data_IF_541219497073
#
_entry.id   IF_541219497073
#
_cell.length_a   1.000
_cell.length_b   1.000
_cell.length_c   1.000
_cell.angle_alpha   90.00
_cell.angle_beta   90.00
_cell.angle_gamma   90.00
#
_symmetry.space_group_name_H-M   'P 1'
#
loop_
_entity.id
_entity.type
_entity.pdbx_description
1 polymer ?
#
# COMPACT_ATOMS: atom_id res chain seq x y z
N UNK A 1 -2.16 -75.34 7.26
CA UNK A 1 -1.65 -73.95 7.23
C UNK A 1 -0.47 -73.85 7.40
N UNK A 2 0.56 -73.28 6.69
CA UNK A 2 1.90 -72.54 6.69
C UNK A 2 1.94 -71.37 7.48
N UNK A 3 2.52 -71.71 8.95
CA UNK A 3 2.71 -69.95 9.88
C UNK A 3 3.80 -69.60 9.34
N UNK A 4 4.22 -68.72 8.97
CA UNK A 4 5.14 -67.47 8.58
C UNK A 4 6.48 -67.33 9.62
N UNK A 5 7.42 -67.53 9.79
CA UNK A 5 8.33 -67.37 10.29
C UNK A 5 8.07 -65.73 11.26
N UNK A 6 8.64 -65.62 12.29
CA UNK A 6 8.76 -64.41 13.13
C UNK A 6 9.15 -63.78 12.50
N UNK A 7 10.63 -63.57 11.64
CA UNK A 7 11.00 -62.79 11.24
C UNK A 7 10.40 -62.09 9.85
N UNK A 8 9.61 -62.84 8.98
CA UNK A 8 8.76 -62.48 7.85
C UNK A 8 8.01 -61.64 8.25
N UNK A 9 7.19 -62.17 9.72
CA UNK A 9 6.14 -60.91 10.75
C UNK A 9 6.87 -59.59 10.54
N UNK A 10 8.36 -59.86 11.31
CA UNK A 10 8.41 -58.61 11.58
C UNK A 10 8.80 -57.67 10.85
N UNK A 11 9.29 -58.38 9.45
CA UNK A 11 9.57 -57.60 8.41
C UNK A 11 8.33 -57.11 7.46
N UNK A 12 7.40 -57.66 7.55
CA UNK A 12 5.69 -57.22 6.75
C UNK A 12 5.10 -56.11 7.52
N UNK A 13 5.24 -56.53 9.35
CA UNK A 13 4.84 -54.83 9.92
C UNK A 13 6.12 -53.89 9.87
N UNK A 14 6.93 -53.89 9.60
CA UNK A 14 7.72 -53.13 9.52
C UNK A 14 7.56 -52.51 7.78
N UNK A 15 7.19 -52.85 6.98
CA UNK A 15 7.17 -52.28 5.83
C UNK A 15 5.57 -51.61 5.82
N UNK A 16 4.55 -52.15 6.31
CA UNK A 16 3.34 -51.69 6.86
C UNK A 16 3.23 -50.51 7.57
N UNK A 17 4.10 -50.43 8.76
CA UNK A 17 4.75 -49.01 9.25
C UNK A 17 5.51 -47.96 8.60
N UNK A 18 6.05 -48.33 7.82
CA UNK A 18 6.71 -47.72 6.97
C UNK A 18 5.70 -46.92 5.83
N UNK A 19 5.36 -47.83 5.58
CA UNK A 19 4.57 -47.24 4.66
C UNK A 19 2.71 -45.76 5.15
N UNK A 20 2.63 -46.72 6.38
CA UNK A 20 1.61 -45.64 7.15
C UNK A 20 2.06 -44.53 7.45
N UNK A 21 3.60 -44.51 8.04
CA UNK A 21 4.29 -43.25 8.59
C UNK A 21 4.43 -42.21 6.97
N UNK A 22 4.66 -42.75 5.81
CA UNK A 22 4.76 -42.53 4.68
C UNK A 22 3.23 -41.51 4.15
N UNK A 23 2.38 -42.15 4.18
CA UNK A 23 1.10 -40.80 4.00
C UNK A 23 0.52 -40.27 4.91
N UNK A 24 1.12 -40.01 6.40
CA UNK A 24 0.55 -39.09 6.80
C UNK A 24 1.97 -37.93 6.60
N UNK A 25 3.16 -37.91 6.19
CA UNK A 25 3.92 -36.68 5.89
C UNK A 25 3.33 -36.21 4.58
N UNK A 26 2.88 -36.97 3.48
CA UNK A 26 2.24 -35.82 2.20
C UNK A 26 0.75 -35.27 2.58
N UNK A 27 0.08 -34.89 3.47
CA UNK A 27 -0.85 -34.39 3.65
C UNK A 27 -1.03 -33.36 4.39
N UNK A 28 0.29 -33.18 5.20
CA UNK A 28 0.64 -31.52 6.10
C UNK A 28 1.22 -30.45 5.02
N UNK A 29 1.40 -30.35 3.50
CA UNK A 29 1.35 -29.26 2.67
C UNK A 29 1.06 -28.86 1.51
N UNK A 30 -0.68 -29.24 1.95
CA UNK A 30 -1.36 -28.68 1.20
C UNK A 30 -2.06 -27.16 1.78
N UNK A 31 -1.81 -26.41 2.26
CA UNK A 31 -2.27 -25.36 3.06
C UNK A 31 -1.70 -24.33 3.40
N UNK A 32 -1.90 -23.52 2.71
CA UNK A 32 -1.24 -22.01 2.52
C UNK A 32 -0.33 -21.49 2.11
N UNK A 33 -0.33 -21.82 0.53
CA UNK A 33 -0.05 -20.30 -0.18
C UNK A 33 -0.69 -19.69 -1.12
N UNK A 34 -2.29 -19.56 -0.94
CA UNK A 34 -2.92 -18.54 -1.32
C UNK A 34 -2.68 -17.00 -1.38
N UNK A 35 -1.76 -16.64 -2.22
CA UNK A 35 -1.24 -15.23 -2.29
C UNK A 35 -2.43 -14.30 -2.24
N UNK A 36 -2.83 -14.25 -0.79
CA UNK A 36 -3.82 -13.06 -0.49
C UNK A 36 -3.22 -11.88 -1.31
N UNK A 37 -3.62 -11.22 -2.40
CA UNK A 37 -3.56 -10.11 -3.06
C UNK A 37 -3.70 -9.73 -1.97
N UNK A 38 -2.57 -8.32 -1.70
CA UNK A 38 -2.92 -7.34 -0.62
C UNK A 38 -4.14 -6.40 -1.19
N UNK A 39 -5.04 -6.45 -0.31
CA UNK A 39 -6.05 -5.75 -0.41
C UNK A 39 -6.28 -4.46 -1.43
N UNK A 40 -7.00 -4.41 -2.15
CA UNK A 40 -7.17 -3.59 -3.60
C UNK A 40 -7.35 -2.09 -2.68
N UNK A 41 -6.39 -1.21 -2.35
CA UNK A 41 -7.00 0.21 -2.21
C UNK A 41 -7.90 1.07 -2.86
N UNK A 42 -8.82 1.27 -2.35
CA UNK A 42 -10.04 1.93 -3.46
C UNK A 42 -9.63 3.61 -3.10
N UNK A 43 -9.51 4.04 -1.88
CA UNK A 43 -9.48 5.30 -1.82
C UNK A 43 -8.44 6.47 -1.85
N UNK A 44 -8.52 7.40 -2.40
CA UNK A 44 -7.75 8.14 -3.05
C UNK A 44 -7.67 9.71 -2.97
N UNK A 45 -7.32 10.27 -2.14
CA UNK A 45 -7.23 11.75 -1.82
C UNK A 45 -6.30 12.56 -2.69
N UNK A 46 -6.53 13.70 -3.21
CA UNK A 46 -6.30 13.93 -4.26
C UNK A 46 -6.02 15.81 -4.11
N UNK A 47 -4.49 16.08 -3.28
CA UNK A 47 -4.30 17.26 -2.82
C UNK A 47 -3.62 18.74 -3.81
N UNK A 48 -4.18 19.74 -3.79
CA UNK A 48 -3.37 20.66 -4.79
C UNK A 48 -2.35 21.44 -4.60
N UNK A 49 -1.01 21.70 -5.73
CA UNK A 49 -0.77 23.19 -5.03
C UNK A 49 -0.78 24.69 -4.60
N UNK A 50 -0.03 25.26 -4.84
CA UNK A 50 0.31 27.01 -4.35
C UNK A 50 -0.29 27.32 -5.75
N UNK A 51 -1.20 28.63 -5.53
CA UNK A 51 -1.79 29.16 -6.56
C UNK A 51 -2.72 28.45 -7.31
N UNK A 52 -3.27 27.31 -6.54
CA UNK A 52 -4.30 26.54 -7.51
C UNK A 52 -5.66 26.08 -6.76
N UNK A 53 -6.39 24.96 -7.23
CA UNK A 53 -7.75 24.43 -6.62
C UNK A 53 -7.87 23.40 -7.21
N UNK A 54 -8.66 22.79 -6.02
CA UNK A 54 -9.27 21.30 -7.06
C UNK A 54 -9.38 20.98 -8.51
N UNK A 55 -9.60 22.11 -8.86
CA UNK A 55 -10.41 21.86 -10.17
C UNK A 55 -8.89 21.21 -11.44
N UNK A 56 -8.30 21.24 -11.09
CA UNK A 56 -6.89 21.02 -11.95
C UNK A 56 -7.08 19.23 -11.72
N UNK A 57 -7.50 18.62 -10.85
CA UNK A 57 -7.74 16.91 -10.53
C UNK A 57 -8.83 16.87 -11.54
N UNK A 58 -9.68 17.27 -11.95
CA UNK A 58 -11.00 16.96 -12.26
C UNK A 58 -10.36 15.44 -13.66
N UNK A 59 -9.75 15.89 -14.45
CA UNK A 59 -9.27 14.66 -15.23
C UNK A 59 -8.97 13.39 -14.93
N UNK A 60 -8.11 13.03 -13.61
CA UNK A 60 -7.40 12.19 -12.63
C UNK A 60 -8.65 11.77 -12.13
N UNK A 61 -9.42 12.65 -11.49
CA UNK A 61 -10.83 12.20 -10.48
C UNK A 61 -11.71 11.38 -11.54
N UNK A 62 -12.06 11.72 -12.81
CA UNK A 62 -13.15 11.38 -13.80
C UNK A 62 -12.17 9.88 -14.02
N UNK A 63 -11.13 9.83 -14.56
CA UNK A 63 -10.35 8.60 -14.86
C UNK A 63 -10.51 7.39 -13.77
N UNK A 64 -10.35 7.98 -12.68
CA UNK A 64 -10.07 7.01 -11.48
C UNK A 64 -11.35 6.32 -11.20
N UNK A 65 -12.48 7.36 -10.61
CA UNK A 65 -13.96 7.16 -10.68
C UNK A 65 -14.49 6.12 -11.52
N UNK A 66 -14.05 6.24 -13.15
CA UNK A 66 -14.33 5.65 -13.66
C UNK A 66 -13.97 3.94 -13.97
N UNK A 67 -12.29 3.84 -13.26
CA UNK A 67 -12.01 2.80 -12.65
C UNK A 67 -12.31 2.09 -11.03
N UNK A 68 -13.49 2.86 -11.00
CA UNK A 68 -14.73 2.41 -9.35
C UNK A 68 -13.24 2.46 -8.36
N UNK A 69 -12.38 3.78 -8.05
CA UNK A 69 -11.73 4.17 -7.22
C UNK A 69 -12.64 5.38 -6.42
N UNK A 70 -12.78 5.59 -5.24
CA UNK A 70 -13.22 6.45 -4.17
C UNK A 70 -12.28 7.64 -4.16
N UNK A 71 -12.52 8.79 -4.81
CA UNK A 71 -11.82 9.99 -5.10
C UNK A 71 -12.04 11.30 -3.92
N UNK A 72 -11.31 11.60 -3.56
CA UNK A 72 -11.69 13.25 -2.44
C UNK A 72 -10.60 14.21 -3.19
N UNK A 73 -11.28 14.98 -3.67
CA UNK A 73 -10.18 15.88 -3.78
C UNK A 73 -9.97 17.00 -2.82
N UNK A 74 -9.28 17.79 -2.08
CA UNK A 74 -9.15 18.44 -1.34
C UNK A 74 -8.75 19.71 -1.75
N UNK A 75 -9.86 20.82 -1.39
CA UNK A 75 -9.71 22.35 -0.97
C UNK A 75 -8.83 23.02 -0.44
N UNK A 76 -7.54 22.56 -0.39
CA UNK A 76 -6.63 22.85 1.11
C UNK A 76 -6.65 24.95 0.79
N UNK A 77 -6.39 25.19 1.99
CA UNK A 77 -6.93 26.55 2.24
C UNK A 77 -5.81 27.97 1.44
N UNK A 78 -4.41 27.07 1.31
CA UNK A 78 -3.34 27.91 1.20
C UNK A 78 -2.72 28.83 2.20
N UNK A 79 -3.71 29.12 3.13
CA UNK A 79 -3.34 30.26 4.62
C UNK A 79 -1.85 29.53 4.95
N UNK A 80 -1.97 28.60 5.63
CA UNK A 80 -0.66 27.92 6.09
C UNK A 80 -0.80 26.06 5.44
N UNK A 81 0.58 26.16 6.14
CA UNK A 81 1.33 24.79 6.14
C UNK A 81 0.21 23.37 7.10
N UNK A 82 -0.06 24.05 8.34
CA UNK A 82 -1.13 23.89 9.29
C UNK A 82 -2.45 23.95 8.92
N UNK A 83 -3.20 24.58 8.23
CA UNK A 83 -4.33 24.90 7.73
C UNK A 83 -4.70 23.99 6.51
N UNK A 84 -3.39 23.76 5.47
CA UNK A 84 -3.14 22.72 4.56
C UNK A 84 -3.53 21.24 5.18
N UNK A 85 -2.83 21.34 5.98
CA UNK A 85 -2.64 19.60 6.39
C UNK A 85 -4.14 19.59 7.30
N UNK A 86 -4.68 20.39 8.23
CA UNK A 86 -5.89 20.06 8.99
C UNK A 86 -7.19 19.88 7.46
N UNK A 87 -6.97 20.54 6.66
CA UNK A 87 -7.99 20.39 5.88
C UNK A 87 -8.10 18.88 5.12
N UNK A 88 -6.64 18.36 4.69
CA UNK A 88 -6.49 17.34 4.20
C UNK A 88 -6.62 15.92 5.66
N UNK A 89 -6.22 16.08 6.68
CA UNK A 89 -6.48 15.71 7.86
C UNK A 89 -8.40 15.16 7.78
N UNK A 90 -8.94 16.02 7.70
CA UNK A 90 -10.65 15.93 7.54
C UNK A 90 -11.37 15.44 6.23
N UNK A 91 -10.31 15.29 5.69
CA UNK A 91 -10.95 14.42 3.83
C UNK A 91 -10.51 13.05 4.52
N UNK A 92 -9.10 12.68 4.86
CA UNK A 92 -8.98 11.45 5.20
C UNK A 92 -9.88 10.59 6.19
N UNK A 93 -10.35 11.43 7.36
CA UNK A 93 -10.87 11.77 8.61
C UNK A 93 -12.25 10.64 7.86
N UNK A 94 -13.06 11.06 7.17
CA UNK A 94 -13.80 10.47 6.24
C UNK A 94 -13.28 9.55 5.14
N UNK A 95 -12.30 8.60 5.08
CA UNK A 95 -12.56 7.68 4.20
C UNK A 95 -12.82 6.23 5.21
N UNK A 96 -13.26 5.52 4.55
CA UNK A 96 -13.62 4.09 5.16
C UNK A 96 -12.56 3.19 5.44
N UNK A 97 -11.09 3.43 4.97
CA UNK A 97 -10.03 2.44 4.60
C UNK A 97 -8.91 2.68 4.31
N UNK A 98 -8.06 1.83 4.20
CA UNK A 98 -6.22 2.53 3.48
C UNK A 98 -6.77 3.01 2.17
N UNK A 99 -5.99 4.28 2.00
CA UNK A 99 -6.04 5.75 1.42
C UNK A 99 -4.66 5.53 0.72
N UNK A 100 -4.55 6.25 -0.06
CA UNK A 100 -3.75 7.21 -1.11
C UNK A 100 -3.76 8.18 -1.00
N UNK A 101 -2.54 9.08 -0.91
CA UNK A 101 -2.19 10.24 -0.62
C UNK A 101 -2.11 10.81 -1.78
N UNK A 102 -2.43 11.93 -2.66
CA UNK A 102 -1.44 12.42 -3.72
C UNK A 102 -1.71 13.78 -3.72
N UNK A 103 -0.20 14.30 -3.80
CA UNK A 103 0.34 15.72 -3.89
C UNK A 103 1.31 16.12 -5.00
N UNK A 104 0.28 17.19 -5.60
CA UNK A 104 0.91 18.27 -6.44
C UNK A 104 2.04 19.41 -6.59
N UNK A 105 2.77 19.36 -6.64
CA UNK A 105 3.91 21.14 -6.28
C UNK A 105 3.74 21.35 -4.99
N UNK A 106 3.18 22.32 -4.05
CA UNK A 106 3.70 22.35 -3.03
C UNK A 106 2.45 21.23 -2.31
N UNK A 107 1.39 20.56 -2.82
CA UNK A 107 0.71 19.98 -2.19
C UNK A 107 1.42 17.93 -1.97
N UNK A 108 2.91 18.27 -2.22
CA UNK A 108 3.86 17.79 -1.99
C UNK A 108 4.21 17.69 -0.23
N UNK A 109 4.65 19.04 -0.13
CA UNK A 109 4.87 19.06 1.72
C UNK A 109 3.24 18.90 2.36
N UNK A 110 2.69 19.27 1.80
CA UNK A 110 1.02 18.93 2.59
C UNK A 110 0.91 17.53 2.65
N UNK A 111 1.07 16.97 2.24
CA UNK A 111 0.80 15.07 1.91
C UNK A 111 2.33 14.54 2.54
N UNK A 112 3.38 15.48 2.79
CA UNK A 112 4.48 14.78 3.76
C UNK A 112 4.02 14.50 5.10
N UNK A 113 3.61 15.66 6.21
CA UNK A 113 2.64 15.99 6.60
C UNK A 113 1.52 15.27 7.60
N UNK A 114 0.59 15.53 6.41
CA UNK A 114 -0.52 14.39 6.67
C UNK A 114 -0.53 13.14 6.33
N UNK A 115 1.05 12.22 5.61
CA UNK A 115 0.94 11.13 5.74
C UNK A 115 1.22 10.25 7.07
N UNK A 116 1.17 10.94 7.75
CA UNK A 116 1.11 10.10 9.02
C UNK A 116 0.00 9.82 9.85
N UNK A 117 -1.08 10.00 9.25
CA UNK A 117 -2.25 9.29 9.23
C UNK A 117 -2.72 8.34 9.30
N UNK A 118 -3.07 7.34 10.45
CA UNK A 118 -3.25 5.70 10.07
C UNK A 118 -3.91 5.26 8.67
N UNK A 119 -4.80 5.86 8.53
CA UNK A 119 -5.32 5.33 6.66
C UNK A 119 -4.51 5.55 5.68
N UNK A 120 -3.11 6.36 5.98
CA UNK A 120 -2.40 6.73 4.77
C UNK A 120 -1.78 5.25 4.42
N UNK A 121 -1.47 4.58 3.51
CA UNK A 121 -0.90 3.46 2.90
C UNK A 121 -0.41 3.80 1.67
N UNK A 122 -0.09 4.83 1.40
CA UNK A 122 1.14 5.93 0.59
C UNK A 122 0.97 6.84 -0.29
N UNK A 123 2.38 7.88 -0.41
CA UNK A 123 2.18 8.99 -0.65
C UNK A 123 2.58 8.86 -2.05
N UNK A 124 1.95 9.68 -2.98
CA UNK A 124 2.21 9.56 -4.58
C UNK A 124 2.67 11.18 -4.74
N UNK A 125 3.83 11.53 -5.11
CA UNK A 125 4.62 13.06 -5.44
C UNK A 125 4.19 13.44 -6.80
N UNK A 126 3.29 14.42 -7.19
CA UNK A 126 3.44 14.37 -9.09
C UNK A 126 4.09 15.60 -9.13
N UNK A 127 4.91 16.12 -10.06
CA UNK A 127 5.70 17.00 -9.89
C UNK A 127 5.75 18.24 -8.38
N UNK A 128 6.27 17.36 -7.62
CA UNK A 128 5.76 18.02 -6.02
C UNK A 128 7.35 17.94 -4.99
N UNK A 129 6.99 19.42 -4.50
CA UNK A 129 7.96 18.90 -3.21
C UNK A 129 8.01 17.75 -2.55
N UNK A 130 9.15 17.13 -1.96
CA UNK A 130 9.17 15.83 -1.00
C UNK A 130 10.48 15.88 -0.19
N UNK A 131 9.82 17.23 0.78
CA UNK A 131 10.83 17.32 2.15
C UNK A 131 10.33 16.30 3.02
N UNK A 132 11.07 15.62 4.46
CA UNK A 132 11.50 15.22 5.34
C UNK A 132 10.52 16.13 6.33
N UNK A 133 9.60 15.10 7.25
CA UNK A 133 8.81 15.72 7.95
C UNK A 133 9.66 16.62 9.07
N UNK A 134 8.85 17.68 8.96
CA UNK A 134 9.60 18.53 9.93
C UNK A 134 10.01 19.93 9.32
N UNK A 135 10.92 19.34 7.87
CA UNK A 135 11.36 19.97 6.88
C UNK A 135 11.06 21.78 6.28
N UNK A 136 11.46 22.36 6.51
CA UNK A 136 10.98 23.79 5.70
C UNK A 136 10.98 23.40 4.54
N UNK A 137 10.18 23.36 3.50
CA UNK A 137 9.95 22.93 2.47
C UNK A 137 10.97 24.23 1.02
N UNK A 138 10.88 25.20 1.73
CA UNK A 138 11.75 26.67 0.91
C UNK A 138 13.28 26.28 0.87
N UNK A 139 13.79 25.77 2.19
CA UNK A 139 15.28 25.80 2.34
C UNK A 139 15.42 24.07 1.24
N UNK A 140 13.93 23.19 1.30
CA UNK A 140 14.35 22.11 0.95
C UNK A 140 14.48 21.59 -0.55
N UNK A 141 13.66 23.29 -1.48
CA UNK A 141 13.92 23.23 -2.49
C UNK A 141 14.99 23.17 -2.80
N UNK A 142 16.10 24.44 -1.84
CA UNK A 142 17.55 24.89 -2.43
C UNK A 142 18.10 23.90 -2.84
N UNK A 143 17.93 22.65 -1.95
CA UNK A 143 18.80 21.56 -1.59
C UNK A 143 18.45 20.47 -2.54
N UNK A 144 17.53 20.59 -2.95
CA UNK A 144 16.99 19.39 -3.67
C UNK A 144 17.87 18.64 -4.58
N UNK A 145 18.04 17.57 -4.51
CA UNK A 145 18.65 16.07 -5.15
C UNK A 145 18.12 16.86 -6.75
N UNK A 146 19.12 16.75 -8.17
CA UNK A 146 18.21 16.21 -9.19
C UNK A 146 17.33 15.24 -8.85
N UNK A 147 16.11 15.30 -9.65
CA UNK A 147 15.22 14.28 -9.80
C UNK A 147 15.93 12.92 -10.54
N UNK A 148 16.27 12.03 -8.89
CA UNK A 148 16.69 10.77 -9.91
C UNK A 148 15.36 9.99 -11.03
N UNK A 149 15.49 9.97 -11.90
CA UNK A 149 14.97 9.08 -13.06
C UNK A 149 14.64 7.49 -12.55
N UNK A 150 13.27 7.60 -11.46
CA UNK A 150 12.82 6.26 -11.34
C UNK A 150 11.66 6.19 -12.24
N UNK A 151 12.05 5.92 -13.74
CA UNK A 151 11.05 5.01 -14.30
C UNK A 151 12.11 3.70 -14.06
N UNK A 152 12.01 2.36 -13.57
CA UNK A 152 12.78 1.23 -13.16
C UNK A 152 11.77 0.01 -13.63
N UNK A 153 11.42 0.55 -15.24
CA UNK A 153 10.56 -0.81 -16.33
C UNK A 153 9.76 -1.70 -15.85
N UNK A 154 8.54 -2.00 -16.23
CA UNK A 154 8.32 -3.11 -16.46
C UNK A 154 7.32 -3.22 -17.77
#
# INVERSE_FOLDING_TARGET
>A
MKTLSIKEQLKSYFLFAALILSLVFTSVNASAQATSAAPLIKNVVLVHGAFADGSGWKGLYEVLSKKGYHVTIVQNPLSSLEDDVAATNLALDRQDGPTILVGHSWGGTVITEAGNHPKVAALVYVAALQPDNGENSVQWLQTAPPAKWCVKSG
#
